data_IF_437030132220
#
_entry.id   IF_437030132220
#
_cell.length_a   1.000
_cell.length_b   1.000
_cell.length_c   1.000
_cell.angle_alpha   90.00
_cell.angle_beta   90.00
_cell.angle_gamma   90.00
#
_symmetry.space_group_name_H-M   'P 1'
#
loop_
_entity.id
_entity.type
_entity.pdbx_description
1 polymer ?
#
# COMPACT_ATOMS: atom_id res chain seq x y z
N UNK A 1 -1.13 -11.85 -16.02
CA UNK A 1 -2.49 -11.23 -16.07
C UNK A 1 -1.91 -9.55 -16.01
N UNK A 2 -2.58 -9.25 -16.71
CA UNK A 2 -2.40 -7.81 -16.59
C UNK A 2 -3.06 -6.91 -15.90
N UNK A 3 -3.03 -5.94 -15.29
CA UNK A 3 -3.45 -5.47 -13.92
C UNK A 3 -3.37 -4.18 -14.28
N UNK A 4 -4.09 -3.23 -13.81
CA UNK A 4 -4.03 -1.50 -13.77
C UNK A 4 -3.35 -1.51 -12.18
N UNK A 5 -2.15 -1.02 -12.46
CA UNK A 5 -1.21 -1.05 -11.49
C UNK A 5 -1.50 0.08 -10.29
N UNK A 6 -2.05 1.12 -10.95
CA UNK A 6 -3.13 1.96 -9.64
C UNK A 6 -3.79 1.52 -8.83
N UNK A 7 -4.44 0.83 -9.68
CA UNK A 7 -5.79 -0.10 -8.61
C UNK A 7 -4.92 -0.63 -7.93
N UNK A 8 -3.91 -1.63 -8.55
CA UNK A 8 -3.42 -2.86 -7.68
C UNK A 8 -3.18 -2.39 -6.54
N UNK A 9 -2.29 -1.08 -6.10
CA UNK A 9 -2.37 -0.44 -4.89
C UNK A 9 -2.96 0.05 -3.88
N UNK A 10 -4.22 0.26 -4.78
CA UNK A 10 -5.19 0.47 -3.73
C UNK A 10 -5.97 -0.43 -3.31
N UNK A 11 -6.28 -1.70 -4.07
CA UNK A 11 -6.70 -2.97 -3.69
C UNK A 11 -5.88 -3.33 -2.54
N UNK A 12 -4.72 -3.87 -3.00
CA UNK A 12 -3.49 -4.33 -2.15
C UNK A 12 -3.86 -3.52 0.00
N UNK A 13 -3.89 -2.02 -0.40
CA UNK A 13 -4.53 -1.44 0.94
C UNK A 13 -5.89 -1.66 1.26
N UNK A 14 -7.01 -2.10 0.71
CA UNK A 14 -8.39 -2.66 1.54
C UNK A 14 -8.00 -3.82 1.88
N UNK A 15 -7.42 -4.40 1.09
CA UNK A 15 -7.13 -6.37 1.71
C UNK A 15 -6.73 -5.59 2.79
N UNK A 16 -5.22 -5.17 3.29
CA UNK A 16 -4.97 -5.30 4.22
C UNK A 16 -5.96 -4.75 5.41
N UNK A 17 -6.24 -3.49 4.75
CA UNK A 17 -7.30 -2.94 5.72
C UNK A 17 -8.30 -3.39 6.68
N UNK A 18 -8.83 -4.85 5.86
CA UNK A 18 -10.19 -5.54 5.92
C UNK A 18 -9.55 -6.53 6.88
N UNK A 19 -8.27 -6.98 6.69
CA UNK A 19 -7.12 -7.80 7.55
C UNK A 19 -6.93 -7.12 8.46
N UNK A 20 -7.00 -6.44 9.07
CA UNK A 20 -6.53 -5.20 10.53
C UNK A 20 -5.11 -5.45 10.55
N UNK A 21 -4.35 -5.61 9.07
CA UNK A 21 -3.28 -4.96 9.43
C UNK A 21 -2.68 -3.89 9.78
N UNK A 22 -2.01 -3.55 10.54
CA UNK A 22 -1.15 -1.96 11.23
C UNK A 22 -0.53 -1.73 10.36
N UNK A 23 -0.96 -0.57 9.93
CA UNK A 23 -0.57 0.30 9.15
C UNK A 23 0.46 1.59 9.99
N UNK A 24 1.82 1.37 9.45
CA UNK A 24 2.66 2.56 10.04
C UNK A 24 2.53 4.00 8.85
N UNK A 25 2.28 3.88 8.02
CA UNK A 25 1.93 4.51 7.08
C UNK A 25 0.63 4.18 6.01
N UNK A 26 -0.70 5.19 6.25
CA UNK A 26 -2.09 4.75 5.32
C UNK A 26 -1.53 5.30 3.95
N UNK A 27 -2.23 4.70 3.12
CA UNK A 27 -2.20 5.06 1.47
C UNK A 27 -2.09 6.35 1.37
N UNK A 28 -0.69 6.91 1.07
CA UNK A 28 -0.12 8.59 0.25
C UNK A 28 0.03 8.53 -0.69
N UNK A 29 -0.35 9.72 -1.94
CA UNK A 29 0.10 9.81 -3.12
C UNK A 29 1.52 11.20 -2.69
N UNK A 30 2.78 10.22 -3.63
CA UNK A 30 3.58 11.74 -3.27
C UNK A 30 3.81 12.09 -4.54
N UNK A 31 4.16 12.93 -4.63
CA UNK A 31 4.18 14.08 -5.58
C UNK A 31 5.03 13.61 -6.96
N UNK A 32 5.74 12.83 -6.81
CA UNK A 32 6.68 12.13 -7.95
C UNK A 32 5.63 11.49 -9.23
N UNK A 33 4.55 11.21 -8.45
CA UNK A 33 3.52 10.20 -9.25
C UNK A 33 3.31 8.83 -8.67
N UNK A 34 3.56 8.57 -7.55
CA UNK A 34 3.07 7.24 -6.93
C UNK A 34 2.64 7.35 -6.04
N UNK A 35 2.04 6.21 -4.75
CA UNK A 35 1.22 6.28 -3.99
C UNK A 35 2.17 5.08 -3.24
N UNK A 36 2.03 5.32 -1.95
CA UNK A 36 2.42 4.28 -0.92
C UNK A 36 2.13 3.81 0.14
N UNK A 37 2.28 2.86 0.40
CA UNK A 37 1.74 2.83 1.84
C UNK A 37 3.33 1.86 2.81
N UNK A 38 2.86 1.94 4.43
CA UNK A 38 4.02 1.20 4.89
C UNK A 38 2.87 0.71 5.79
N UNK A 39 3.14 -0.88 5.79
CA UNK A 39 2.69 -1.81 6.97
C UNK A 39 3.84 -2.26 8.20
N UNK A 40 3.51 -2.80 8.82
CA UNK A 40 4.21 -3.03 10.61
C UNK A 40 3.37 -4.92 10.55
N UNK A 41 4.62 -5.37 10.71
CA UNK A 41 4.07 -6.93 10.81
C UNK A 41 4.43 -7.27 12.30
N UNK A 42 4.04 -8.43 12.87
CA UNK A 42 3.98 -8.76 13.83
C UNK A 42 4.93 -9.18 15.11
N UNK A 43 6.14 -9.23 13.85
CA UNK A 43 7.81 -8.97 14.63
C UNK A 43 8.17 -7.31 14.26
N UNK A 44 7.44 -6.69 13.84
CA UNK A 44 7.97 -5.04 14.10
C UNK A 44 8.46 -4.95 13.02
N UNK A 45 8.46 -5.76 11.83
CA UNK A 45 8.99 -5.05 10.45
C UNK A 45 8.35 -4.17 9.85
N UNK A 46 8.82 -3.44 9.13
CA UNK A 46 8.48 -2.32 8.16
C UNK A 46 8.13 -3.26 6.97
N UNK A 47 6.82 -3.07 6.31
CA UNK A 47 6.88 -3.31 4.86
C UNK A 47 6.78 -2.13 3.85
N UNK A 48 7.40 -1.92 2.96
CA UNK A 48 6.76 -0.79 1.91
C UNK A 48 6.35 -1.13 0.94
N UNK A 49 5.08 -0.99 0.76
CA UNK A 49 4.68 -0.63 -0.72
C UNK A 49 4.11 0.38 -1.83
N UNK A 50 4.63 0.40 -2.87
CA UNK A 50 4.54 1.33 -3.63
C UNK A 50 3.93 1.07 -5.08
N UNK A 51 2.85 1.92 -5.59
CA UNK A 51 2.88 1.72 -6.91
C UNK A 51 2.69 2.87 -7.57
N UNK A 52 2.20 3.13 -8.68
CA UNK A 52 1.50 4.07 -9.58
C UNK A 52 0.37 4.82 -8.78
N UNK A 53 0.05 6.19 -9.09
CA UNK A 53 -0.77 7.08 -8.58
C UNK A 53 -1.94 7.04 -9.71
N UNK A 54 -1.31 6.78 -11.61
CA UNK A 54 -2.52 7.10 -12.03
C UNK A 54 -2.43 5.81 -12.78
#
# INVERSE_FOLDING_TARGET
MAVDTHEEIEQLFLEFQVAGITFFQTLRKEPWGAKTFIVKDLDGNLLLFAGPAD
#
